data_IF_637706627562
#
_entry.id   IF_637706627562
#
_cell.length_a   1.000
_cell.length_b   1.000
_cell.length_c   1.000
_cell.angle_alpha   90.00
_cell.angle_beta   90.00
_cell.angle_gamma   90.00
#
_symmetry.space_group_name_H-M   'P 1'
#
loop_
_entity.id
_entity.type
_entity.pdbx_description
1 polymer ?
#
# COMPACT_ATOMS: atom_id res chain seq x y z
N UNK A 1 -1.00 11.71 -16.53
CA UNK A 1 0.72 11.66 -15.09
C UNK A 1 1.75 10.16 -15.93
N UNK A 2 2.91 10.38 -16.11
CA UNK A 2 3.64 9.09 -16.49
C UNK A 2 4.38 9.02 -14.74
N UNK A 3 4.41 8.08 -14.65
CA UNK A 3 5.12 7.74 -13.29
C UNK A 3 6.45 7.29 -13.77
N UNK A 4 7.70 7.86 -12.75
CA UNK A 4 9.20 7.11 -12.72
C UNK A 4 9.10 5.74 -12.48
N UNK A 5 9.85 4.66 -13.02
CA UNK A 5 9.75 3.21 -12.18
C UNK A 5 11.43 2.91 -12.33
N UNK A 6 11.32 2.15 -11.63
CA UNK A 6 12.57 1.48 -10.87
C UNK A 6 12.63 0.04 -10.65
N UNK A 7 13.73 -0.56 -10.56
CA UNK A 7 13.28 -2.23 -10.36
C UNK A 7 14.20 -2.34 -9.18
N UNK A 8 13.69 -2.81 -7.74
CA UNK A 8 14.36 -2.73 -7.07
C UNK A 8 15.09 -3.97 -6.32
N UNK A 9 15.04 -5.25 -7.28
CA UNK A 9 14.71 -6.74 -7.41
C UNK A 9 14.20 -7.48 -7.84
N UNK A 10 14.50 -8.38 -8.22
CA UNK A 10 13.74 -9.29 -9.45
C UNK A 10 12.19 -9.24 -8.94
N UNK A 11 11.65 -9.00 -7.77
CA UNK A 11 10.33 -9.32 -7.21
C UNK A 11 9.71 -7.78 -6.95
N UNK A 12 10.55 -6.64 -6.82
CA UNK A 12 9.99 -5.25 -6.27
C UNK A 12 10.15 -3.83 -7.69
N UNK A 13 8.90 -3.77 -8.08
CA UNK A 13 8.87 -2.97 -8.91
C UNK A 13 8.45 -1.48 -8.18
N UNK A 14 8.81 -0.51 -8.31
CA UNK A 14 8.76 0.79 -7.53
C UNK A 14 8.21 1.65 -8.99
N UNK A 15 6.94 2.28 -8.58
CA UNK A 15 6.60 3.60 -8.77
C UNK A 15 6.48 4.68 -8.15
N UNK A 16 7.50 5.73 -8.86
CA UNK A 16 7.61 6.99 -7.84
C UNK A 16 6.34 8.40 -8.72
N UNK A 17 5.46 8.77 -7.55
CA UNK A 17 5.01 9.72 -7.69
C UNK A 17 6.26 10.77 -8.46
N UNK A 18 5.42 11.58 -9.74
CA UNK A 18 5.87 13.21 -9.96
C UNK A 18 5.70 14.07 -8.95
N UNK A 19 6.70 14.94 -8.84
CA UNK A 19 6.79 15.97 -7.54
C UNK A 19 5.30 16.81 -7.80
N UNK A 20 4.67 17.32 -8.73
CA UNK A 20 3.22 17.81 -9.13
C UNK A 20 1.96 17.07 -8.91
N UNK A 21 2.01 15.70 -9.00
CA UNK A 21 1.07 14.60 -8.94
C UNK A 21 1.26 13.64 -7.73
N UNK A 22 1.57 14.57 -6.29
CA UNK A 22 1.75 13.27 -5.43
C UNK A 22 -0.11 13.25 -4.42
N UNK A 23 -1.19 13.31 -4.99
CA UNK A 23 -2.43 13.37 -3.80
C UNK A 23 -2.94 12.03 -3.91
N UNK A 24 -3.78 11.34 -3.83
CA UNK A 24 -4.53 10.01 -4.09
C UNK A 24 -5.48 10.19 -5.34
N UNK A 25 -5.46 11.33 -5.83
CA UNK A 25 -6.47 11.33 -6.92
C UNK A 25 -6.06 11.18 -8.27
N UNK A 26 -4.34 11.71 -8.08
CA UNK A 26 -3.37 11.31 -8.96
C UNK A 26 -3.19 9.79 -9.18
N UNK A 27 -3.29 9.07 -8.44
CA UNK A 27 -3.04 7.55 -8.61
C UNK A 27 -4.27 6.99 -8.81
N UNK A 28 -5.35 7.22 -8.24
CA UNK A 28 -6.25 6.74 -8.14
C UNK A 28 -6.81 6.91 -10.00
N UNK A 29 -6.13 8.03 -10.52
CA UNK A 29 -6.15 8.12 -12.08
C UNK A 29 -5.76 7.21 -13.33
N UNK A 30 -4.31 7.53 -12.63
CA UNK A 30 -3.28 6.29 -12.65
C UNK A 30 -3.97 4.56 -13.18
N UNK A 31 -4.10 4.35 -11.77
CA UNK A 31 -4.41 2.60 -11.76
C UNK A 31 -5.43 2.72 -12.89
N UNK A 32 -6.91 3.31 -12.78
CA UNK A 32 -7.71 3.40 -13.32
C UNK A 32 -7.36 3.16 -15.06
N UNK A 33 -6.50 3.62 -15.52
CA UNK A 33 -6.19 3.92 -16.76
C UNK A 33 -4.95 2.37 -17.19
N UNK A 34 -4.29 2.21 -16.37
CA UNK A 34 -2.96 1.25 -16.29
C UNK A 34 -3.41 0.09 -15.38
N UNK A 35 -4.63 -0.79 -15.02
CA UNK A 35 -4.98 -1.79 -14.36
C UNK A 35 -4.76 -2.57 -15.09
N UNK A 36 -5.15 -2.98 -16.04
CA UNK A 36 -4.54 -4.33 -16.45
C UNK A 36 -3.18 -4.74 -16.56
N UNK A 37 -2.07 -3.60 -16.82
CA UNK A 37 -0.36 -3.76 -16.86
C UNK A 37 -0.36 -4.03 -15.70
N UNK A 38 -0.67 -3.03 -14.59
CA UNK A 38 -0.46 -3.25 -12.81
C UNK A 38 -0.76 -4.62 -12.81
N UNK A 39 -1.55 -5.50 -12.98
CA UNK A 39 -1.68 -7.07 -12.68
C UNK A 39 -0.63 -7.82 -13.55
N UNK A 40 -0.63 -7.65 -14.24
CA UNK A 40 0.77 -8.65 -15.17
C UNK A 40 1.69 -8.59 -14.39
N UNK A 41 2.31 -7.21 -14.18
CA UNK A 41 3.08 -6.93 -13.39
C UNK A 41 3.21 -7.00 -12.08
N UNK A 42 2.27 -7.02 -11.30
CA UNK A 42 1.84 -7.87 -9.93
C UNK A 42 2.09 -9.54 -10.00
N UNK A 43 1.52 -9.89 -10.97
CA UNK A 43 2.39 -11.32 -11.72
C UNK A 43 3.47 -11.72 -11.49
N UNK A 44 3.94 -10.87 -12.29
CA UNK A 44 5.57 -10.75 -12.80
C UNK A 44 6.22 -10.98 -11.35
N UNK A 45 6.37 -9.76 -10.77
CA UNK A 45 7.26 -9.47 -9.43
C UNK A 45 6.60 -9.61 -8.49
N UNK A 46 5.35 -9.95 -8.55
CA UNK A 46 4.84 -10.13 -6.94
C UNK A 46 4.65 -8.98 -6.00
N UNK A 47 5.41 -7.90 -6.14
CA UNK A 47 5.40 -6.34 -5.19
C UNK A 47 5.36 -5.07 -6.01
N UNK A 48 4.17 -4.57 -6.36
CA UNK A 48 4.42 -3.63 -6.06
C UNK A 48 4.22 -2.78 -5.40
N UNK A 49 5.18 -1.48 -5.56
CA UNK A 49 5.56 -0.30 -4.47
C UNK A 49 5.31 1.15 -4.73
N UNK A 50 4.27 1.59 -5.02
CA UNK A 50 3.58 2.96 -5.06
C UNK A 50 4.75 3.96 -4.05
N UNK A 51 5.50 4.62 -4.46
CA UNK A 51 6.09 6.02 -3.45
C UNK A 51 5.86 7.33 -3.64
N UNK A 52 5.92 8.23 -2.68
CA UNK A 52 5.63 9.56 -2.94
C UNK A 52 3.85 9.86 -2.81
N UNK A 53 3.31 9.01 -2.60
CA UNK A 53 1.97 9.70 -2.86
C UNK A 53 1.30 9.81 -1.25
N UNK A 54 0.08 10.70 -1.27
CA UNK A 54 0.05 11.09 0.06
C UNK A 54 -1.28 11.15 0.35
N UNK A 55 -1.92 9.57 1.00
CA UNK A 55 -3.23 9.95 1.56
C UNK A 55 -3.41 10.63 2.46
N UNK A 56 -4.44 11.12 2.53
CA UNK A 56 -5.20 12.29 3.38
C UNK A 56 -5.82 11.44 4.80
N UNK A 57 -6.69 10.81 3.85
CA UNK A 57 -8.05 10.31 5.31
C UNK A 57 -7.87 8.52 5.15
N UNK A 58 -7.97 7.95 5.99
CA UNK A 58 -7.96 6.28 6.32
C UNK A 58 -8.94 5.46 5.03
N UNK A 59 -9.94 6.52 4.48
CA UNK A 59 -10.88 5.55 3.87
C UNK A 59 -10.45 5.59 2.19
N UNK A 60 -9.19 6.27 2.05
CA UNK A 60 -8.34 6.81 0.56
C UNK A 60 -7.82 5.35 0.52
N UNK A 61 -7.28 5.08 1.13
CA UNK A 61 -6.37 3.42 1.07
C UNK A 61 -7.13 2.72 0.67
N UNK A 62 -8.49 1.90 1.47
CA UNK A 62 -9.50 0.92 1.24
C UNK A 62 -10.12 1.43 -0.66
N UNK A 63 -10.12 2.88 -0.55
CA UNK A 63 -11.24 2.84 -1.67
C UNK A 63 -10.32 2.90 -2.70
N UNK A 64 -9.00 2.88 -2.86
CA UNK A 64 -8.02 2.43 -4.10
C UNK A 64 -7.62 1.06 -4.09
N UNK A 65 -7.55 0.03 -3.05
CA UNK A 65 -7.42 -1.21 -3.56
C UNK A 65 -9.00 -1.82 -3.64
N UNK A 66 -9.72 -1.37 -2.99
CA UNK A 66 -11.41 -2.13 -3.32
C UNK A 66 -12.01 -1.85 -4.97
N UNK A 67 -11.95 -0.72 -5.01
CA UNK A 67 -12.49 0.19 -6.03
C UNK A 67 -12.03 0.55 -6.97
N UNK A 68 -10.74 0.17 -7.01
CA UNK A 68 -9.96 1.31 -7.99
C UNK A 68 -8.75 0.01 -8.46
N UNK A 69 -8.43 -0.76 -7.75
CA UNK A 69 -7.49 -1.85 -8.09
C UNK A 69 -8.51 -2.92 -8.21
N UNK A 70 -9.62 -3.55 -7.72
CA UNK A 70 -10.78 -4.18 -7.57
C UNK A 70 -10.46 -5.80 -7.11
N UNK A 71 -9.28 -5.17 -6.47
CA UNK A 71 -8.66 -6.54 -5.48
C UNK A 71 -9.50 -6.98 -4.42
N UNK A 72 -9.73 -7.84 -4.72
CA UNK A 72 -11.20 -8.79 -3.79
C UNK A 72 -10.82 -8.96 -2.51
N UNK A 73 -11.44 -8.59 -0.99
CA UNK A 73 -11.20 -9.54 0.12
C UNK A 73 -10.69 -11.00 -0.03
N UNK A 74 -9.34 -11.42 -0.04
CA UNK A 74 -8.92 -12.73 0.34
C UNK A 74 -10.25 -13.34 1.30
N UNK A 75 -10.62 -14.49 0.88
CA UNK A 75 -11.68 -15.24 1.73
C UNK A 75 -10.27 -16.64 1.64
N UNK A 76 -9.88 -16.38 3.15
CA UNK A 76 -8.84 -17.23 3.74
C UNK A 76 -8.83 -19.07 3.75
N UNK A 77 -10.48 -19.11 3.72
CA UNK A 77 -11.12 -20.72 3.84
C UNK A 77 -10.69 -21.50 2.25
N UNK A 78 -10.64 -21.12 1.29
CA UNK A 78 -10.13 -21.46 0.38
C UNK A 78 -8.73 -21.81 -0.57
N UNK A 79 -7.99 -22.82 -0.27
CA UNK A 79 -6.76 -22.80 -0.67
C UNK A 79 -6.42 -22.85 -2.34
N UNK A 80 -7.45 -22.85 -2.92
CA UNK A 80 -7.77 -22.37 -4.22
C UNK A 80 -6.75 -21.52 -5.37
N UNK A 81 -6.93 -20.85 -4.78
CA UNK A 81 -6.09 -19.09 -5.63
C UNK A 81 -5.07 -18.44 -4.48
N UNK A 82 -4.18 -18.05 -5.29
CA UNK A 82 -3.21 -17.32 -4.75
C UNK A 82 -3.76 -15.98 -4.24
N UNK A 83 -3.77 -15.88 -3.04
CA UNK A 83 -3.77 -14.08 -2.49
C UNK A 83 -2.71 -13.36 -2.63
N UNK A 84 -3.80 -11.92 -2.06
CA UNK A 84 -3.02 -10.87 -2.01
C UNK A 84 -2.74 -10.18 -0.85
N UNK A 85 -1.68 -9.31 -0.54
CA UNK A 85 -1.89 -8.00 0.52
C UNK A 85 -1.68 -7.25 0.24
N UNK A 86 -2.01 -5.97 0.84
CA UNK A 86 -1.94 -4.10 0.41
C UNK A 86 -1.23 -3.61 2.15
N UNK A 87 -0.49 -3.13 1.64
CA UNK A 87 -0.05 -1.82 3.10
C UNK A 87 0.30 -0.82 2.78
N UNK A 88 -0.17 0.41 3.40
CA UNK A 88 -0.15 1.31 3.70
C UNK A 88 1.29 1.87 4.60
N UNK A 89 2.53 2.58 4.30
CA UNK A 89 3.57 3.07 5.57
C UNK A 89 3.83 4.22 5.18
N UNK A 90 3.08 5.09 6.15
CA UNK A 90 3.84 6.17 6.53
C UNK A 90 4.92 6.68 7.30
N UNK A 91 6.15 7.27 6.50
CA UNK A 91 6.87 7.74 7.29
C UNK A 91 6.42 8.76 8.54
N UNK A 92 6.65 8.72 9.33
CA UNK A 92 6.67 9.77 10.62
C UNK A 92 8.01 9.85 10.76
N UNK A 93 8.69 11.15 10.22
CA UNK A 93 9.32 11.92 10.64
C UNK A 93 9.36 12.39 12.22
N UNK A 94 10.25 11.62 13.10
CA UNK A 94 10.27 11.72 14.44
C UNK A 94 10.55 13.12 14.61
N UNK A 95 10.08 14.58 14.70
CA UNK A 95 10.16 15.47 16.12
C UNK A 95 9.61 15.62 17.10
N UNK A 96 9.15 14.21 17.67
CA UNK A 96 7.75 13.66 18.63
C UNK A 96 9.21 13.41 19.59
N UNK A 97 9.49 14.46 20.76
CA UNK A 97 10.02 13.95 22.19
C UNK A 97 8.48 12.99 22.50
N UNK A 98 8.30 11.79 22.85
CA UNK A 98 6.72 11.12 23.02
C UNK A 98 7.00 9.82 23.42
N UNK A 99 8.11 9.57 24.32
CA UNK A 99 7.58 8.12 25.17
C UNK A 99 7.26 7.18 24.33
N UNK A 100 8.45 6.48 23.99
CA UNK A 100 8.75 5.01 23.89
C UNK A 100 9.09 4.33 24.92
N UNK A 101 7.39 3.93 25.37
CA UNK A 101 7.68 2.90 26.74
C UNK A 101 7.27 1.44 25.85
N UNK A 102 8.26 0.15 25.48
CA UNK A 102 7.68 -0.49 25.53
C UNK A 102 7.21 -1.20 26.72
N UNK A 103 5.34 -1.23 26.80
CA UNK A 103 4.88 -2.09 27.92
C UNK A 103 5.48 -3.56 28.24
N UNK A 104 6.72 -4.02 28.72
CA UNK A 104 6.95 -5.13 28.89
C UNK A 104 6.33 -5.70 29.98
N UNK A 105 5.02 -6.16 29.76
CA UNK A 105 4.27 -7.13 30.41
C UNK A 105 2.72 -7.62 30.49
N UNK A 106 2.43 -7.10 29.21
CA UNK A 106 1.00 -7.42 28.20
C UNK A 106 1.08 -8.54 27.27
N UNK A 107 0.13 -9.92 27.23
CA UNK A 107 0.45 -11.11 26.09
C UNK A 107 0.02 -10.36 24.83
N UNK A 108 -0.09 -8.72 24.99
CA UNK A 108 -0.74 -8.53 23.62
C UNK A 108 0.49 -7.45 23.21
N UNK A 109 0.48 -7.63 22.31
CA UNK A 109 1.39 -6.67 20.94
C UNK A 109 0.03 -5.97 20.51
N UNK A 110 -0.27 -4.44 21.27
CA UNK A 110 -0.72 -3.57 20.03
C UNK A 110 0.45 -2.66 19.02
N UNK A 111 0.00 -3.72 17.92
CA UNK A 111 0.93 -3.21 16.91
C UNK A 111 0.30 -2.02 16.90
N UNK A 112 0.85 -0.62 16.57
CA UNK A 112 0.76 0.75 16.36
C UNK A 112 -0.31 0.86 15.61
N UNK A 113 -1.36 2.32 16.10
CA UNK A 113 -2.18 2.87 15.73
C UNK A 113 -2.68 2.09 14.35
N UNK A 114 -3.79 1.29 14.24
CA UNK A 114 -4.56 -0.06 13.56
C UNK A 114 -5.04 0.66 12.65
N UNK A 115 -5.12 2.15 12.11
CA UNK A 115 -5.29 3.45 11.13
C UNK A 115 -5.11 3.18 9.94
N UNK A 116 -3.71 2.47 9.89
CA UNK A 116 -2.94 2.31 8.19
C UNK A 116 -2.30 1.47 7.71
N UNK A 117 -2.91 -0.25 8.45
CA UNK A 117 -2.38 -1.22 7.81
C UNK A 117 -3.52 -2.52 8.34
N UNK A 118 -4.23 -2.51 7.15
CA UNK A 118 -5.26 -3.70 6.41
C UNK A 118 -4.76 -4.72 5.83
N UNK A 119 -4.46 -5.94 6.73
CA UNK A 119 -4.41 -7.19 6.03
C UNK A 119 -5.53 -7.84 6.04
N UNK A 120 -5.44 -8.05 4.41
CA UNK A 120 -6.40 -8.61 3.85
C UNK A 120 -6.53 -10.01 3.50
#
# INVERSE_FOLDING_TARGET
MQLNTTLLNDYCKIYVADHEYTDVDALTAYVRVHRTELMQELHQYGILLFRGFKLQHHYEFHELIEHHFQLEPWHTFTSKKSGWFASFIRKYNENRTGDDRPYLNCNTVQLGSVENSVVF
#
